data_IF_771757407779
#
_entry.id   IF_771757407779
#
_cell.length_a   1.000
_cell.length_b   1.000
_cell.length_c   1.000
_cell.angle_alpha   90.00
_cell.angle_beta   90.00
_cell.angle_gamma   90.00
#
_symmetry.space_group_name_H-M   'P 1'
#
loop_
_entity.id
_entity.type
_entity.pdbx_description
1 polymer ?
#
# COMPACT_ATOMS: atom_id res chain seq x y z
N UNK A 1 9.92 -4.91 3.01
CA UNK A 1 9.76 -3.41 3.89
C UNK A 1 10.17 -3.44 4.85
N UNK A 2 9.62 -4.12 5.78
CA UNK A 2 9.92 -4.03 6.91
C UNK A 2 11.74 -4.52 7.25
N UNK A 3 11.94 -5.89 6.66
CA UNK A 3 13.92 -6.29 7.31
C UNK A 3 14.31 -4.97 6.83
N UNK A 4 14.31 -4.13 5.36
CA UNK A 4 15.16 -3.04 4.89
C UNK A 4 14.91 -2.09 6.17
N UNK A 5 13.94 -1.61 6.67
CA UNK A 5 13.73 -0.59 7.88
C UNK A 5 14.39 -0.86 8.90
N UNK A 6 14.35 -2.37 9.40
CA UNK A 6 15.29 -2.62 10.60
C UNK A 6 16.47 -2.74 10.18
N UNK A 7 17.31 -3.05 8.35
CA UNK A 7 18.47 -2.61 8.57
C UNK A 7 19.19 -1.72 8.63
N UNK A 8 17.65 -0.46 8.49
CA UNK A 8 18.20 0.78 8.32
C UNK A 8 17.94 2.07 7.38
N UNK A 9 17.10 1.07 6.13
CA UNK A 9 16.68 2.05 5.76
C UNK A 9 15.58 3.21 5.67
N UNK A 10 15.66 4.32 5.00
CA UNK A 10 14.86 5.62 5.72
C UNK A 10 13.67 5.51 4.66
N UNK A 11 14.09 5.27 3.49
CA UNK A 11 13.11 5.62 2.35
C UNK A 11 12.40 3.88 1.73
N UNK A 12 11.00 4.72 1.73
CA UNK A 12 10.70 3.03 0.45
C UNK A 12 10.23 3.63 -0.06
N UNK A 13 9.77 3.20 -1.74
CA UNK A 13 8.89 3.24 -2.34
C UNK A 13 8.07 2.39 -2.40
N UNK A 14 6.61 3.02 -2.80
CA UNK A 14 4.93 2.55 -2.83
C UNK A 14 4.44 3.09 -3.70
N UNK A 15 3.17 2.50 -4.11
CA UNK A 15 2.36 3.26 -5.09
C UNK A 15 1.23 2.77 -4.43
N UNK A 16 -0.19 3.48 -4.52
CA UNK A 16 -1.45 3.19 -4.60
C UNK A 16 -2.32 2.43 -4.84
N UNK A 17 -2.80 0.92 -3.88
CA UNK A 17 -3.18 0.08 -4.78
C UNK A 17 -2.16 -0.82 -5.10
N UNK A 18 -0.86 -0.54 -5.38
CA UNK A 18 0.16 -1.57 -5.57
C UNK A 18 0.01 -1.11 -7.08
N UNK A 19 -0.19 -0.11 -7.53
CA UNK A 19 -0.35 -0.19 -9.20
C UNK A 19 1.04 0.01 -10.27
N UNK A 20 1.01 -0.35 -11.12
CA UNK A 20 1.87 -0.66 -11.67
C UNK A 20 2.38 -2.26 -11.99
N UNK A 21 3.32 -3.05 -12.90
CA UNK A 21 4.04 -3.51 -13.29
C UNK A 21 5.61 -3.91 -14.23
N UNK A 22 5.61 -5.19 -14.33
CA UNK A 22 6.15 -5.22 -15.34
C UNK A 22 6.19 -5.74 -16.87
N UNK A 23 6.55 -4.65 -17.63
CA UNK A 23 6.41 -5.01 -19.01
C UNK A 23 6.94 -6.19 -19.41
N UNK A 24 8.52 -6.76 -18.88
CA UNK A 24 8.96 -8.17 -19.07
C UNK A 24 8.64 -9.16 -18.52
N UNK A 25 7.74 -9.07 -17.26
CA UNK A 25 7.19 -10.20 -16.80
C UNK A 25 6.12 -10.58 -16.76
N UNK A 26 5.14 -10.70 -17.55
CA UNK A 26 3.41 -10.80 -17.57
C UNK A 26 3.44 -11.34 -16.34
N UNK A 27 2.01 -10.64 -15.67
CA UNK A 27 1.61 -11.60 -14.19
C UNK A 27 2.35 -11.08 -12.84
N UNK A 28 3.51 -10.62 -13.29
CA UNK A 28 4.19 -10.10 -12.07
C UNK A 28 3.47 -9.06 -11.58
N UNK A 29 2.93 -8.92 -9.87
CA UNK A 29 1.94 -8.07 -9.07
C UNK A 29 3.07 -6.75 -9.36
N UNK A 30 2.47 -5.63 -9.36
CA UNK A 30 2.92 -4.05 -9.30
C UNK A 30 3.50 -3.93 -7.96
N UNK A 31 3.80 -2.51 -7.68
CA UNK A 31 4.38 -2.28 -6.51
C UNK A 31 3.58 -2.41 -5.29
N UNK A 32 4.58 -2.22 -4.17
CA UNK A 32 4.06 -2.49 -2.67
C UNK A 32 2.89 -1.44 -2.78
N UNK A 33 1.72 -1.85 -2.15
CA UNK A 33 0.72 -0.98 -2.11
C UNK A 33 1.00 0.02 -0.85
N UNK A 34 0.78 1.24 -1.21
CA UNK A 34 0.88 2.29 0.12
C UNK A 34 0.48 2.14 1.19
N UNK A 35 -1.25 1.51 1.29
CA UNK A 35 -1.74 2.08 2.00
C UNK A 35 -1.23 0.53 2.88
N UNK A 36 -1.35 -0.58 2.23
CA UNK A 36 -0.83 -1.91 2.86
C UNK A 36 0.53 -1.66 3.58
N UNK A 37 1.40 -0.61 3.16
CA UNK A 37 2.80 -0.55 3.31
C UNK A 37 2.59 0.73 4.99
N UNK A 38 1.70 1.54 4.56
CA UNK A 38 1.90 2.51 5.88
C UNK A 38 0.94 1.85 6.88
N UNK A 39 -0.59 0.82 6.93
CA UNK A 39 -0.28 0.26 7.78
C UNK A 39 0.14 -0.91 8.96
N UNK A 40 1.43 -1.41 7.63
CA UNK A 40 2.41 -2.70 8.49
C UNK A 40 3.32 -0.95 8.84
N UNK A 41 3.69 -0.08 8.74
CA UNK A 41 4.80 1.05 9.31
C UNK A 41 4.01 1.29 10.73
N UNK A 42 2.15 1.83 10.68
CA UNK A 42 1.47 2.28 11.81
C UNK A 42 1.64 1.12 13.01
N UNK A 43 1.52 -0.03 12.51
CA UNK A 43 1.38 -1.08 13.17
C UNK A 43 2.67 -1.84 14.09
N UNK A 44 3.65 -1.44 13.16
CA UNK A 44 5.00 -1.33 14.19
C UNK A 44 5.17 -0.73 14.64
N UNK A 45 4.54 0.73 14.86
CA UNK A 45 4.74 2.02 15.69
C UNK A 45 5.78 3.29 14.80
N UNK A 46 5.82 2.57 14.05
CA UNK A 46 6.53 4.00 13.03
C UNK A 46 5.39 4.86 12.43
N UNK A 47 5.81 5.87 12.49
CA UNK A 47 4.83 7.21 12.41
C UNK A 47 5.22 7.52 10.87
N UNK A 48 4.77 7.78 9.83
CA UNK A 48 4.86 8.14 8.49
C UNK A 48 4.24 9.44 7.94
N UNK A 49 3.06 9.23 8.91
CA UNK A 49 2.81 10.84 8.11
C UNK A 49 1.35 10.80 7.30
N UNK A 50 1.43 9.38 7.53
CA UNK A 50 0.25 9.34 5.94
C UNK A 50 -1.48 8.73 6.96
N UNK A 51 -2.53 9.07 6.55
CA UNK A 51 -3.51 8.95 6.99
C UNK A 51 -4.40 7.56 5.80
N UNK A 52 -4.17 6.91 6.58
CA UNK A 52 -4.83 5.40 6.14
C UNK A 52 -6.20 5.56 5.98
N UNK A 53 -7.12 6.04 6.55
CA UNK A 53 -8.80 6.36 6.10
C UNK A 53 -8.45 6.91 4.79
N UNK A 54 -7.81 8.11 4.38
CA UNK A 54 -7.88 8.63 3.56
C UNK A 54 -7.04 7.80 2.33
N UNK A 55 -6.03 7.28 2.26
CA UNK A 55 -5.03 6.19 1.73
C UNK A 55 -6.69 5.46 0.99
N UNK A 56 -7.11 4.30 1.91
CA UNK A 56 -7.86 3.75 1.30
C UNK A 56 -9.48 4.18 1.00
N UNK A 57 -10.16 5.44 1.58
CA UNK A 57 -11.37 5.89 0.68
C UNK A 57 -10.28 6.18 -0.78
N UNK A 58 -9.24 6.62 -1.28
CA UNK A 58 -8.93 6.64 -2.24
C UNK A 58 -8.15 5.16 -3.15
N UNK A 59 -8.72 4.45 -3.06
CA UNK A 59 -8.69 3.05 -3.79
C UNK A 59 -9.81 2.92 -5.06
N UNK A 60 -11.02 2.79 -4.48
CA UNK A 60 -12.13 3.15 -5.66
C UNK A 60 -11.74 3.90 -7.06
N UNK A 61 -11.45 5.66 -6.38
CA UNK A 61 -10.91 6.43 -7.50
C UNK A 61 -9.79 5.74 -8.64
N UNK A 62 -8.59 5.50 -7.79
CA UNK A 62 -7.31 4.92 -8.19
C UNK A 62 -7.62 3.65 -9.50
N UNK A 63 -8.84 2.47 -8.89
CA UNK A 63 -9.14 1.39 -9.58
C UNK A 63 -10.39 1.88 -10.75
N UNK A 64 -11.00 3.37 -10.77
CA UNK A 64 -11.47 3.90 -11.83
C UNK A 64 -10.26 4.36 -13.04
N UNK A 65 -9.44 4.39 -12.17
CA UNK A 65 -8.46 5.05 -13.31
C UNK A 65 -7.36 4.06 -14.05
N UNK A 66 -7.34 3.34 -13.73
CA UNK A 66 -6.74 2.08 -14.01
C UNK A 66 -7.60 1.51 -14.83
N UNK A 67 -8.59 1.31 -14.39
CA UNK A 67 -10.02 0.15 -15.21
C UNK A 67 -9.75 -1.12 -14.54
N UNK A 68 -9.36 -1.59 -13.80
CA UNK A 68 -9.27 -2.84 -13.08
C UNK A 68 -8.84 -2.52 -11.47
N UNK A 69 -9.80 -3.88 -10.83
CA UNK A 69 -9.37 -4.07 -9.33
C UNK A 69 -7.98 -3.89 -8.99
N UNK A 70 -7.15 -3.33 -8.02
CA UNK A 70 -6.25 -2.89 -7.14
C UNK A 70 -5.69 -3.93 -6.83
N UNK A 71 -4.42 -4.48 -6.46
CA UNK A 71 -3.72 -5.50 -5.41
C UNK A 71 -4.04 -5.11 -4.07
N UNK A 72 -3.46 -4.08 -4.08
CA UNK A 72 -3.54 -3.55 -2.31
C UNK A 72 -4.89 -4.58 -1.66
N UNK A 73 -4.89 -4.93 -0.31
CA UNK A 73 -5.33 -5.58 0.78
C UNK A 73 -6.46 -4.82 1.48
N UNK A 74 -5.78 -3.52 2.57
CA UNK A 74 -6.25 -2.98 3.60
C UNK A 74 -7.85 -2.44 3.36
N UNK A 75 -7.85 -1.89 1.98
CA UNK A 75 -9.19 -0.85 1.46
C UNK A 75 -10.23 -1.91 1.52
N UNK A 76 -10.00 -2.84 1.24
CA UNK A 76 -10.47 -4.43 1.05
C UNK A 76 -11.01 -5.51 2.29
N UNK A 77 -10.26 -5.02 3.29
CA UNK A 77 -10.34 -5.50 4.63
C UNK A 77 -11.05 -5.10 5.73
N UNK A 78 -11.03 -3.60 5.35
CA UNK A 78 -11.57 -2.58 6.02
C UNK A 78 -10.72 -2.34 6.94
N UNK A 79 -10.88 -1.12 7.96
CA UNK A 79 -10.04 -0.67 9.29
C UNK A 79 -9.76 -1.54 10.62
N UNK A 80 -8.90 -1.37 10.83
CA UNK A 80 -8.86 -2.54 11.68
C UNK A 80 -9.58 -1.88 13.17
N UNK A 81 -9.69 -3.20 13.97
CA UNK A 81 -10.68 -2.54 15.02
C UNK A 81 -9.97 -1.68 16.18
N UNK A 82 -10.88 -0.77 16.18
CA UNK A 82 -10.82 -0.26 17.45
C UNK A 82 -10.88 -0.40 18.32
N UNK A 83 -10.27 -0.58 19.98
CA UNK A 83 -10.90 -1.22 21.41
C UNK A 83 -12.11 -0.62 21.72
#
# INVERSE_FOLDING_TARGET
>A
AWAAYEAGATALDASLGGIGGCPFAPDATGNIPTEDLAFLMERSGVDTGLDLDLLCASIPWIEAQVGHPVAGLLAKAGPFPRP
#
